data_IF_586757356602
#
_entry.id   IF_586757356602
#
_cell.length_a   1.000
_cell.length_b   1.000
_cell.length_c   1.000
_cell.angle_alpha   90.00
_cell.angle_beta   90.00
_cell.angle_gamma   90.00
#
_symmetry.space_group_name_H-M   'P 1'
#
loop_
_entity.id
_entity.type
_entity.pdbx_description
1 polymer ?
#
# COMPACT_ATOMS: atom_id res chain seq x y z
N UNK A 1 -29.34 26.93 12.20
CA UNK A 1 -30.31 25.95 12.97
C UNK A 1 -29.07 24.35 12.35
N UNK A 2 -27.86 24.06 13.49
CA UNK A 2 -26.62 22.90 12.88
C UNK A 2 -27.31 21.91 13.48
N UNK A 3 -27.54 21.19 12.53
CA UNK A 3 -27.75 19.80 12.44
C UNK A 3 -26.53 19.18 12.72
N UNK A 4 -26.16 18.69 14.24
CA UNK A 4 -25.18 17.78 14.76
C UNK A 4 -25.66 16.39 14.06
N UNK A 5 -25.32 15.99 13.10
CA UNK A 5 -25.57 14.53 12.68
C UNK A 5 -24.23 13.78 13.67
N UNK A 6 -25.30 12.90 14.43
CA UNK A 6 -24.41 11.70 15.53
C UNK A 6 -24.49 10.79 14.65
N UNK A 7 -23.33 10.48 13.94
CA UNK A 7 -22.72 9.00 13.60
C UNK A 7 -23.11 8.06 14.40
N UNK A 8 -23.78 7.20 14.11
CA UNK A 8 -23.60 5.86 15.27
C UNK A 8 -22.35 5.54 15.47
N UNK A 9 -21.43 4.61 16.37
CA UNK A 9 -20.32 4.40 16.45
C UNK A 9 -20.63 2.96 15.50
N UNK A 10 -19.75 2.85 14.31
CA UNK A 10 -19.84 1.44 13.55
C UNK A 10 -18.67 0.66 14.57
N UNK A 11 -19.42 0.05 14.33
CA UNK A 11 -18.35 -1.38 15.02
C UNK A 11 -17.49 -1.64 14.70
N UNK A 12 -16.32 -1.21 15.09
CA UNK A 12 -14.92 -1.58 14.27
C UNK A 12 -14.02 -3.31 14.54
N UNK A 13 -14.41 -3.79 13.58
CA UNK A 13 -13.67 -5.05 13.87
C UNK A 13 -11.85 -5.28 13.62
N UNK A 14 -11.55 -4.09 13.64
CA UNK A 14 -9.94 -3.92 14.13
C UNK A 14 -9.44 -2.75 14.61
N UNK A 15 -8.71 -2.46 15.73
CA UNK A 15 -8.21 -1.50 16.45
C UNK A 15 -7.26 -0.86 15.50
N UNK A 16 -6.77 0.39 15.40
CA UNK A 16 -5.62 0.91 14.95
C UNK A 16 -4.27 0.46 15.78
N UNK A 17 -3.27 0.75 14.93
CA UNK A 17 -2.38 0.39 15.57
C UNK A 17 -1.55 -1.44 15.05
N UNK A 18 -0.75 -2.13 15.50
CA UNK A 18 -0.12 -3.15 14.92
C UNK A 18 -1.33 -4.35 15.12
N UNK A 19 -1.41 -4.77 13.95
CA UNK A 19 -2.26 -6.61 13.84
C UNK A 19 -1.88 -7.03 14.29
N UNK A 20 -2.81 -7.92 15.48
CA UNK A 20 -2.64 -9.27 16.24
C UNK A 20 -3.20 -10.57 15.37
N UNK A 21 -2.54 -11.16 14.53
CA UNK A 21 -3.43 -11.94 13.43
C UNK A 21 -4.15 -13.01 14.18
N UNK A 22 -2.43 -13.81 15.22
CA UNK A 22 -3.37 -15.08 16.03
C UNK A 22 -4.34 -15.01 17.02
N UNK A 23 -4.51 -13.42 17.35
CA UNK A 23 -5.57 -13.22 18.77
C UNK A 23 -7.17 -12.78 17.71
N UNK A 24 -6.54 -12.41 16.34
CA UNK A 24 -8.07 -12.12 15.43
C UNK A 24 -8.40 -13.74 14.86
N UNK A 25 -7.65 -15.21 15.39
CA UNK A 25 -8.02 -16.41 14.42
C UNK A 25 -7.10 -17.07 13.86
N UNK A 26 -6.18 -16.25 13.20
CA UNK A 26 -5.75 -16.17 12.09
C UNK A 26 -3.98 -16.60 12.42
N UNK A 27 -3.54 -17.70 12.57
CA UNK A 27 -2.60 -17.76 13.47
C UNK A 27 -1.44 -18.03 12.49
N UNK A 28 -1.79 -18.57 11.17
CA UNK A 28 -1.17 -18.23 9.74
C UNK A 28 -0.46 -16.73 9.52
N UNK A 29 -0.97 -16.26 9.73
CA UNK A 29 -0.58 -15.21 9.71
C UNK A 29 0.46 -14.51 10.75
N UNK A 30 0.83 -15.21 11.53
CA UNK A 30 1.81 -14.48 13.02
C UNK A 30 2.86 -13.97 12.75
N UNK A 31 3.78 -14.51 11.53
CA UNK A 31 4.70 -13.64 11.02
C UNK A 31 4.84 -12.33 10.39
N UNK A 32 3.52 -12.33 9.64
CA UNK A 32 3.23 -11.03 8.99
C UNK A 32 3.20 -9.54 9.37
N UNK A 33 3.80 -8.70 8.74
CA UNK A 33 3.06 -7.58 9.27
C UNK A 33 2.09 -6.74 8.17
N UNK A 34 1.39 -6.65 9.44
CA UNK A 34 0.28 -5.06 8.53
C UNK A 34 -0.44 -3.92 10.19
N UNK A 35 -0.88 -2.98 9.64
CA UNK A 35 -0.97 -1.89 10.52
C UNK A 35 -2.45 -1.26 10.18
N UNK A 36 -2.82 -0.74 10.94
CA UNK A 36 -4.17 0.13 10.80
C UNK A 36 -4.09 1.38 11.47
N UNK A 37 -3.97 2.57 10.22
CA UNK A 37 -3.64 4.13 10.89
C UNK A 37 -5.03 4.36 10.47
N UNK A 38 -5.42 5.31 11.21
CA UNK A 38 -6.44 6.25 11.42
C UNK A 38 -6.29 7.97 11.16
N UNK A 39 -8.11 8.55 10.61
CA UNK A 39 -7.67 10.09 10.51
C UNK A 39 -5.96 10.17 9.36
N UNK A 40 -5.36 9.61 8.96
CA UNK A 40 -4.16 9.85 7.98
C UNK A 40 -4.62 10.99 7.51
N UNK A 41 -5.62 11.26 6.94
CA UNK A 41 -5.84 12.45 6.32
C UNK A 41 -7.85 13.15 6.61
N UNK A 42 -7.28 14.23 6.50
CA UNK A 42 -8.91 14.62 6.94
C UNK A 42 -9.84 14.44 5.37
N UNK A 43 -10.92 14.43 5.82
CA UNK A 43 -11.76 14.38 4.42
C UNK A 43 -11.63 15.43 2.86
N UNK A 44 -11.55 16.69 3.74
CA UNK A 44 -10.99 17.74 2.96
C UNK A 44 -9.94 17.29 1.91
N UNK A 45 -9.07 17.21 2.65
CA UNK A 45 -7.57 17.04 2.02
C UNK A 45 -7.82 15.44 1.11
N UNK A 46 -8.75 14.61 1.40
CA UNK A 46 -9.13 13.18 0.48
C UNK A 46 -9.73 14.07 -0.75
N UNK A 47 -10.50 14.63 -0.83
CA UNK A 47 -11.58 15.20 -1.90
C UNK A 47 -10.96 15.93 -2.71
N UNK A 48 -9.57 16.76 -2.10
CA UNK A 48 -8.92 17.26 -2.79
C UNK A 48 -8.08 16.63 -4.11
N UNK A 49 -7.37 15.77 -2.41
CA UNK A 49 -6.49 14.27 -3.57
C UNK A 49 -6.95 13.60 -4.53
N UNK A 50 -8.42 13.41 -4.45
CA UNK A 50 -9.03 12.61 -5.21
C UNK A 50 -9.58 13.75 -6.30
N UNK A 51 -10.10 14.65 -6.12
CA UNK A 51 -10.27 15.16 -7.24
C UNK A 51 -9.11 15.83 -8.70
N UNK A 52 -7.99 16.30 -7.89
CA UNK A 52 -6.89 15.90 -8.52
C UNK A 52 -6.84 14.64 -9.66
N UNK A 53 -6.77 13.58 -8.77
CA UNK A 53 -6.43 12.00 -9.87
C UNK A 53 -7.59 12.43 -10.76
N UNK A 54 -8.72 12.61 -10.30
CA UNK A 54 -9.94 12.27 -11.57
C UNK A 54 -10.04 13.75 -12.83
N UNK A 55 -8.80 14.27 -12.68
CA UNK A 55 -8.58 15.09 -14.13
C UNK A 55 -8.06 13.87 -15.25
N UNK A 56 -7.85 12.91 -14.96
CA UNK A 56 -7.26 11.67 -15.54
C UNK A 56 -8.60 11.23 -15.91
N UNK A 57 -9.22 10.38 -17.19
CA UNK A 57 -10.35 9.35 -17.45
C UNK A 57 -9.66 8.37 -16.14
N UNK A 58 -11.15 7.70 -15.83
CA UNK A 58 -10.94 6.70 -15.06
C UNK A 58 -10.86 5.66 -16.57
N UNK A 59 -9.78 4.36 -16.19
CA UNK A 59 -9.47 3.21 -16.65
C UNK A 59 -10.05 1.86 -15.97
N UNK A 60 -10.36 0.76 -16.87
CA UNK A 60 -10.51 -0.81 -16.23
C UNK A 60 -9.38 -1.08 -15.74
N UNK A 61 -9.80 -1.45 -14.57
CA UNK A 61 -8.44 -2.00 -13.28
C UNK A 61 -8.02 -3.27 -14.16
N UNK A 62 -7.18 -3.20 -14.59
CA UNK A 62 -6.58 -4.43 -15.55
C UNK A 62 -5.54 -4.97 -14.92
N UNK A 63 -5.08 -6.09 -14.72
CA UNK A 63 -4.17 -6.80 -13.95
C UNK A 63 -2.94 -7.05 -15.14
N UNK A 64 -1.79 -7.58 -14.35
CA UNK A 64 -0.84 -7.69 -15.20
C UNK A 64 -0.06 -8.64 -14.26
N UNK A 65 0.37 -10.11 -15.52
CA UNK A 65 0.95 -10.70 -15.73
C UNK A 65 2.45 -11.19 -15.99
N UNK A 66 3.49 -11.10 -15.55
CA UNK A 66 4.78 -10.78 -16.57
C UNK A 66 4.86 -9.59 -17.31
N UNK A 67 4.83 -9.46 -18.52
CA UNK A 67 4.63 -8.72 -19.76
C UNK A 67 3.33 -8.05 -20.14
N UNK A 68 2.47 -9.13 -19.92
CA UNK A 68 0.93 -8.77 -20.49
C UNK A 68 0.41 -8.61 -19.25
N UNK A 69 -0.76 -7.88 -19.91
CA UNK A 69 -2.16 -7.06 -19.17
C UNK A 69 -3.13 -7.70 -20.28
N UNK A 70 -4.08 -7.71 -18.98
CA UNK A 70 -4.82 -8.20 -19.16
C UNK A 70 -6.64 -7.90 -18.43
N UNK A 71 -7.55 -7.68 -19.36
CA UNK A 71 -8.92 -7.33 -18.66
C UNK A 71 -9.54 -8.64 -18.07
N UNK A 72 -9.69 -9.12 -17.03
CA UNK A 72 -10.43 -10.39 -16.36
C UNK A 72 -11.56 -9.92 -15.60
N UNK A 73 -12.47 -9.51 -15.60
CA UNK A 73 -13.61 -9.02 -15.60
C UNK A 73 -14.21 -9.81 -14.10
N UNK A 74 -14.23 -11.29 -14.09
CA UNK A 74 -14.58 -11.95 -13.09
C UNK A 74 -13.35 -12.43 -11.97
N UNK A 75 -12.18 -11.66 -12.15
CA UNK A 75 -10.99 -11.94 -11.16
C UNK A 75 -11.02 -10.32 -10.87
N UNK A 76 -11.02 -9.22 -11.43
CA UNK A 76 -11.10 -7.86 -11.21
C UNK A 76 -12.49 -6.47 -11.92
N UNK A 77 -13.25 -6.20 -11.22
CA UNK A 77 -13.92 -5.96 -11.23
C UNK A 77 -14.16 -4.08 -10.37
N UNK A 78 -13.30 -3.38 -11.40
CA UNK A 78 -13.61 -2.13 -11.00
C UNK A 78 -12.60 -1.00 -11.97
N UNK A 79 -12.73 0.38 -11.86
CA UNK A 79 -11.76 0.86 -12.19
C UNK A 79 -10.70 1.50 -11.80
N UNK A 80 -9.49 2.22 -12.54
CA UNK A 80 -8.60 2.87 -11.73
C UNK A 80 -7.69 4.18 -12.48
N UNK A 81 -7.70 4.55 -11.91
CA UNK A 81 -6.56 5.98 -12.64
C UNK A 81 -5.13 5.68 -11.94
N UNK A 82 -4.51 5.92 -12.48
CA UNK A 82 -2.61 5.89 -12.85
C UNK A 82 -2.31 7.48 -12.15
N UNK A 83 -1.78 7.75 -11.43
CA UNK A 83 -1.29 9.33 -11.32
C UNK A 83 0.27 8.60 -10.73
N UNK A 84 1.18 9.60 -11.51
CA UNK A 84 2.52 9.63 -11.45
C UNK A 84 2.86 10.96 -10.79
N UNK A 85 3.13 10.79 -9.49
CA UNK A 85 3.62 12.00 -8.91
C UNK A 85 4.80 11.78 -7.84
N UNK A 86 5.57 12.58 -7.98
CA UNK A 86 6.60 12.15 -6.60
C UNK A 86 5.95 13.07 -5.24
N UNK A 87 5.54 14.17 -5.67
CA UNK A 87 5.14 15.24 -4.75
C UNK A 87 3.88 14.82 -3.97
N UNK A 88 3.45 14.12 -4.04
CA UNK A 88 2.21 13.24 -3.73
C UNK A 88 2.61 12.27 -2.81
N UNK A 89 3.21 11.19 -3.50
CA UNK A 89 3.75 10.07 -3.06
C UNK A 89 4.61 10.51 -1.84
N UNK A 90 5.59 11.41 -1.69
CA UNK A 90 6.55 12.06 -0.63
C UNK A 90 5.54 12.28 -0.09
N UNK A 91 4.30 13.01 0.31
CA UNK A 91 3.47 13.52 1.18
C UNK A 91 2.80 12.63 1.82
N UNK A 92 2.41 11.43 1.02
CA UNK A 92 1.91 10.00 2.01
C UNK A 92 2.90 9.64 2.61
N UNK A 93 3.72 9.54 2.37
CA UNK A 93 5.24 8.66 2.93
C UNK A 93 5.31 9.63 4.24
N UNK A 94 6.00 10.85 4.13
CA UNK A 94 6.12 11.85 5.34
C UNK A 94 4.79 11.41 6.82
N UNK A 95 3.96 11.25 6.55
CA UNK A 95 2.71 11.10 7.24
C UNK A 95 2.43 9.59 7.53
N UNK A 96 2.75 8.84 6.60
CA UNK A 96 2.87 6.98 7.49
C UNK A 96 4.55 6.94 7.88
N UNK A 97 5.24 7.44 7.70
CA UNK A 97 6.88 7.12 8.51
C UNK A 97 6.65 7.08 9.40
N UNK A 98 6.05 7.76 10.56
CA UNK A 98 6.39 7.55 11.86
C UNK A 98 5.84 6.43 12.51
N UNK A 99 5.00 5.80 11.72
CA UNK A 99 4.32 4.83 11.84
C UNK A 99 4.22 3.53 11.35
N UNK A 100 5.82 3.16 10.83
CA UNK A 100 6.45 2.46 9.84
C UNK A 100 7.68 1.76 10.68
N UNK A 101 8.24 2.42 11.96
CA UNK A 101 9.41 2.63 12.52
C UNK A 101 9.85 0.49 12.24
N UNK A 102 8.77 -0.09 12.44
CA UNK A 102 9.37 -1.60 12.41
C UNK A 102 9.70 -2.22 11.40
N UNK A 103 9.49 -1.84 9.95
CA UNK A 103 9.62 -2.23 9.21
C UNK A 103 10.51 -1.41 8.11
N UNK A 104 11.28 -0.10 8.73
CA UNK A 104 11.60 0.95 8.10
C UNK A 104 13.20 0.47 8.19
N UNK A 105 13.39 -0.64 8.42
CA UNK A 105 15.01 -1.11 8.32
C UNK A 105 14.74 -2.77 8.17
N UNK A 106 14.72 -3.57 7.18
CA UNK A 106 14.93 -5.49 7.68
C UNK A 106 16.18 -5.26 7.22
N UNK A 107 16.64 -6.73 7.67
CA UNK A 107 17.50 -7.33 7.55
C UNK A 107 17.73 -8.80 6.81
N UNK A 108 17.98 -9.37 5.73
CA UNK A 108 17.79 -10.53 5.07
C UNK A 108 19.02 -10.91 4.86
N UNK A 109 19.32 -12.60 5.12
CA UNK A 109 19.93 -13.31 4.95
C UNK A 109 19.91 -13.89 3.16
N UNK A 110 21.35 -13.54 2.62
CA UNK A 110 21.22 -13.09 1.14
C UNK A 110 22.38 -14.41 0.77
N UNK A 111 22.04 -15.36 -0.39
CA UNK A 111 23.58 -15.74 -1.10
C UNK A 111 24.56 -14.41 -1.48
N UNK A 112 25.79 -14.74 -1.13
CA UNK A 112 26.54 -13.77 -2.45
C UNK A 112 27.62 -14.90 -2.41
N UNK A 113 27.68 -14.40 -4.20
CA UNK A 113 28.51 -15.14 -5.38
C UNK A 113 29.66 -14.97 -4.58
N UNK A 114 30.34 -13.74 -4.45
CA UNK A 114 31.33 -12.73 -4.08
C UNK A 114 32.23 -13.84 -3.09
N UNK A 115 31.76 -14.11 -1.96
CA UNK A 115 32.12 -14.69 -1.13
C UNK A 115 31.84 -16.32 -0.88
N UNK A 116 31.20 -16.79 -1.70
CA UNK A 116 30.45 -18.17 -2.27
C UNK A 116 29.86 -18.56 -0.45
N UNK A 117 28.93 -17.47 -0.15
CA UNK A 117 28.68 -17.86 1.49
C UNK A 117 27.25 -16.97 1.66
N UNK A 118 26.60 -16.95 2.71
CA UNK A 118 25.60 -16.01 3.35
C UNK A 118 26.04 -14.85 3.49
N UNK A 119 25.54 -13.57 3.09
CA UNK A 119 25.82 -12.15 3.69
C UNK A 119 24.52 -11.95 4.00
N UNK A 120 24.52 -10.42 5.46
CA UNK A 120 23.54 -9.97 5.60
C UNK A 120 22.97 -8.84 4.75
N UNK A 121 22.06 -8.52 4.02
CA UNK A 121 22.02 -7.77 3.17
C UNK A 121 21.08 -6.67 4.35
N UNK A 122 21.20 -5.34 4.31
CA UNK A 122 20.21 -4.64 5.38
C UNK A 122 19.24 -4.00 4.13
N UNK A 123 18.23 -3.41 4.44
CA UNK A 123 17.23 -2.47 3.36
C UNK A 123 16.98 -1.19 4.18
N UNK A 124 16.58 -0.15 3.65
CA UNK A 124 15.87 0.68 4.17
C UNK A 124 14.93 1.40 3.51
N UNK A 125 13.77 1.73 4.40
CA UNK A 125 12.58 2.48 3.24
C UNK A 125 12.83 3.30 3.36
N UNK A 126 13.41 3.90 1.58
CA UNK A 126 13.49 5.61 1.81
C UNK A 126 12.52 6.55 0.75
N UNK A 127 11.52 5.44 0.51
CA UNK A 127 10.69 6.50 -0.23
C UNK A 127 8.92 5.37 -0.87
N UNK A 128 7.74 6.04 -1.21
CA UNK A 128 7.14 5.38 -1.65
C UNK A 128 7.25 5.06 -3.17
N UNK A 129 6.61 4.55 -3.88
CA UNK A 129 6.69 4.13 -5.71
C UNK A 129 5.73 5.37 -6.60
N UNK A 130 5.99 6.23 -6.76
CA UNK A 130 5.88 7.62 -7.79
C UNK A 130 4.22 7.18 -8.23
N UNK A 131 4.22 6.27 -8.75
CA UNK A 131 3.11 5.50 -9.64
C UNK A 131 2.10 4.77 -8.82
N UNK A 132 1.17 6.55 -7.96
CA UNK A 132 0.28 6.06 -7.59
C UNK A 132 -1.22 5.48 -8.18
N UNK A 133 -2.05 4.48 -7.55
CA UNK A 133 -2.90 4.09 -8.34
C UNK A 133 -4.29 4.21 -7.00
N UNK A 134 -4.98 4.95 -8.00
CA UNK A 134 -6.15 5.53 -7.49
C UNK A 134 -7.17 4.46 -7.63
N UNK A 135 -8.25 3.71 -6.88
CA UNK A 135 -9.11 2.66 -7.33
C UNK A 135 -10.54 2.49 -6.94
N UNK A 136 -11.36 2.48 -7.97
CA UNK A 136 -12.73 3.04 -7.96
C UNK A 136 -13.81 1.45 -8.62
N UNK A 137 -14.09 1.20 -7.37
CA UNK A 137 -15.28 -0.45 -7.15
C UNK A 137 -16.76 0.60 -7.49
N UNK A 138 -17.54 0.35 -8.51
CA UNK A 138 -18.89 0.55 -8.39
C UNK A 138 -19.98 -0.62 -7.53
N UNK A 139 -21.06 -0.59 -7.35
CA UNK A 139 -21.86 -1.37 -7.02
C UNK A 139 -21.72 -2.70 -7.89
N UNK A 140 -21.38 -3.47 -6.80
CA UNK A 140 -20.87 -5.09 -7.73
C UNK A 140 -19.33 -5.00 -7.88
N UNK A 141 -18.70 -4.48 -7.71
CA UNK A 141 -17.27 -3.86 -8.34
C UNK A 141 -16.52 -4.82 -7.27
N UNK A 142 -15.39 -5.87 -7.22
CA UNK A 142 -14.39 -6.27 -6.30
C UNK A 142 -12.99 -6.70 -7.21
N UNK A 143 -12.44 -7.63 -6.52
CA UNK A 143 -11.25 -7.97 -6.80
C UNK A 143 -10.91 -8.84 -5.67
N UNK A 144 -10.74 -9.79 -6.45
CA UNK A 144 -10.16 -11.85 -6.21
C UNK A 144 -9.10 -11.52 -5.17
N UNK A 145 -9.19 -12.64 -3.59
CA UNK A 145 -7.99 -12.45 -3.02
C UNK A 145 -6.91 -12.98 -3.98
N UNK A 146 -5.75 -12.14 -4.11
CA UNK A 146 -4.56 -12.44 -4.73
C UNK A 146 -3.53 -11.66 -3.39
N UNK A 147 -2.36 -12.63 -4.08
CA UNK A 147 -0.75 -12.53 -3.48
C UNK A 147 -0.19 -11.13 -4.55
N UNK A 148 0.06 -10.26 -4.00
CA UNK A 148 0.66 -8.90 -4.44
C UNK A 148 2.12 -9.53 -4.42
N UNK A 149 2.93 -9.83 -5.97
CA UNK A 149 4.07 -10.08 -5.61
C UNK A 149 5.44 -8.71 -5.45
N UNK A 150 6.03 -9.36 -4.86
CA UNK A 150 7.14 -7.91 -4.63
C UNK A 150 8.04 -7.84 -5.82
N UNK A 151 8.15 -6.80 -6.80
CA UNK A 151 9.17 -6.30 -7.45
C UNK A 151 9.45 -5.23 -6.46
N UNK A 152 10.48 -5.52 -5.59
CA UNK A 152 11.04 -4.27 -5.10
C UNK A 152 12.41 -4.17 -5.50
N UNK A 153 12.76 -2.90 -6.48
CA UNK A 153 14.11 -2.38 -6.89
C UNK A 153 14.31 -1.49 -5.63
N UNK A 154 14.97 -2.16 -4.86
CA UNK A 154 15.77 -1.69 -4.01
C UNK A 154 17.27 -0.96 -4.07
N UNK A 155 17.54 0.08 -4.08
CA UNK A 155 18.55 0.73 -4.77
C UNK A 155 19.47 0.31 -3.36
N UNK A 156 20.83 -0.79 -3.77
CA UNK A 156 21.81 -1.12 -3.15
C UNK A 156 22.94 0.02 -2.97
N UNK A 157 22.75 1.29 -3.04
CA UNK A 157 24.42 2.27 -2.54
C UNK A 157 24.07 3.59 -2.23
N UNK A 158 24.41 3.66 -1.28
CA UNK A 158 24.58 5.55 -0.14
C UNK A 158 25.90 5.54 -0.87
N UNK A 159 26.87 4.53 -0.95
CA UNK A 159 28.30 4.73 -1.24
C UNK A 159 28.92 4.17 -2.40
N UNK A 160 28.60 5.13 -3.39
CA UNK A 160 29.41 5.38 -5.23
C UNK A 160 30.15 6.66 -3.60
N UNK A 161 31.29 6.18 -3.46
CA UNK A 161 32.54 7.26 -3.64
C UNK A 161 32.67 7.91 -4.89
#
# INVERSE_FOLDING_TARGET
>A
MEQTGTSSPQTRNVPPGRVGFPALGMPDYADCYAIVVDNLYSRPTLSAILAEAERQPWKFAQINSGTEVYTVPDYRNGDRIIHDSFELSEQIFAKLRPHLSAIEEIEERVYDPAIRGTAIQKWRMVRLNERLRFLRYPKGGFFKIHEVPYLAFFSSNPYAL
#
